data_IF_051945051200
#
_entry.id   IF_051945051200
#
_cell.length_a   1.000
_cell.length_b   1.000
_cell.length_c   1.000
_cell.angle_alpha   90.00
_cell.angle_beta   90.00
_cell.angle_gamma   90.00
#
_symmetry.space_group_name_H-M   'P 1'
#
loop_
_entity.id
_entity.type
_entity.pdbx_description
1 polymer ?
#
# COMPACT_ATOMS: atom_id res chain seq x y z
N UNK A 1 29.12 13.73 7.47
CA UNK A 1 29.72 13.21 6.54
C UNK A 1 29.24 12.01 6.13
N UNK A 2 29.13 11.23 4.63
CA UNK A 2 28.84 10.37 4.33
C UNK A 2 29.99 9.26 3.96
N UNK A 3 29.75 8.14 4.51
CA UNK A 3 31.22 7.46 3.83
C UNK A 3 30.89 5.93 3.50
N UNK A 4 31.04 5.61 2.39
CA UNK A 4 30.64 4.74 1.40
C UNK A 4 31.71 4.16 1.20
N UNK A 5 32.09 2.73 1.75
CA UNK A 5 33.33 2.59 1.53
C UNK A 5 33.20 1.37 0.60
N UNK A 6 32.48 0.95 -0.29
CA UNK A 6 32.32 0.43 -1.33
C UNK A 6 32.87 1.53 -2.72
N UNK A 7 33.16 2.65 -2.55
CA UNK A 7 33.86 3.96 -3.24
C UNK A 7 35.22 3.76 -3.34
N UNK A 8 36.04 3.17 -2.26
CA UNK A 8 37.24 3.14 -2.25
C UNK A 8 38.01 1.73 -1.91
N UNK A 9 36.85 0.81 -1.49
CA UNK A 9 37.40 -0.12 -1.73
C UNK A 9 37.85 -0.95 -2.88
N UNK A 10 38.14 -2.34 -3.04
CA UNK A 10 38.39 -3.07 -4.34
C UNK A 10 36.99 -4.21 -4.40
N UNK A 11 36.70 -3.74 -3.44
CA UNK A 11 34.91 -4.66 -3.78
C UNK A 11 33.86 -4.53 -4.87
N UNK A 12 34.20 -4.66 -6.07
CA UNK A 12 33.15 -4.07 -7.06
C UNK A 12 32.25 -4.97 -7.64
N UNK A 13 31.77 -6.24 -6.65
CA UNK A 13 30.78 -7.64 -7.47
C UNK A 13 30.48 -7.94 -5.65
N UNK A 14 29.23 -8.88 -5.98
CA UNK A 14 29.01 -9.84 -4.67
C UNK A 14 29.95 -10.81 -5.02
N UNK A 15 30.50 -11.52 -5.53
CA UNK A 15 31.62 -12.66 -5.36
C UNK A 15 32.54 -12.27 -4.57
N UNK A 16 33.01 -10.74 -5.33
CA UNK A 16 33.85 -10.21 -4.25
C UNK A 16 33.83 -9.79 -2.87
N UNK A 17 32.59 -9.62 -2.22
CA UNK A 17 32.04 -9.09 -1.34
C UNK A 17 31.82 -10.94 -0.39
N UNK A 18 31.15 -11.95 -1.42
CA UNK A 18 31.19 -12.90 -0.38
C UNK A 18 32.62 -13.35 -0.08
N UNK A 19 33.62 -13.70 -1.10
CA UNK A 19 34.83 -14.03 -0.79
C UNK A 19 35.75 -13.18 0.28
N UNK A 20 35.40 -11.81 0.26
CA UNK A 20 36.01 -11.03 2.03
C UNK A 20 35.21 -11.76 2.99
N UNK A 21 33.86 -11.98 2.99
CA UNK A 21 33.51 -12.33 3.81
C UNK A 21 34.13 -13.99 4.34
N UNK A 22 33.86 -14.43 3.51
CA UNK A 22 34.50 -16.03 3.73
C UNK A 22 35.89 -15.87 4.52
N UNK A 23 36.80 -15.32 3.53
CA UNK A 23 38.38 -14.66 4.42
C UNK A 23 38.80 -14.06 5.71
N UNK A 24 37.28 -13.27 5.92
CA UNK A 24 37.22 -12.98 7.69
C UNK A 24 36.54 -13.66 8.38
N UNK A 25 36.29 -14.67 8.14
CA UNK A 25 35.09 -15.54 9.04
C UNK A 25 33.50 -15.22 8.99
N UNK A 26 32.96 -14.42 8.41
CA UNK A 26 31.79 -13.33 8.69
C UNK A 26 31.09 -14.53 7.66
N UNK A 27 29.90 -14.76 8.38
CA UNK A 27 28.95 -15.73 8.45
C UNK A 27 27.67 -14.97 7.33
N UNK A 28 27.97 -16.05 6.27
CA UNK A 28 26.60 -15.44 4.98
C UNK A 28 25.74 -16.42 5.04
N UNK A 29 24.25 -15.93 6.12
CA UNK A 29 23.17 -16.60 5.90
C UNK A 29 23.04 -17.13 4.13
N UNK A 30 22.86 -18.78 4.15
CA UNK A 30 22.18 -19.46 2.94
C UNK A 30 20.83 -18.86 2.55
N UNK A 31 20.49 -19.19 1.25
CA UNK A 31 18.90 -19.18 1.01
C UNK A 31 18.25 -20.94 1.17
N UNK A 32 17.21 -21.17 1.07
CA UNK A 32 17.05 -22.63 1.24
C UNK A 32 17.40 -23.58 0.64
N UNK A 33 18.22 -22.91 -0.49
CA UNK A 33 18.80 -23.95 -1.72
C UNK A 33 20.25 -24.25 -1.09
N UNK A 34 20.66 -23.61 -0.16
CA UNK A 34 21.96 -23.40 0.62
C UNK A 34 22.92 -22.52 -1.10
N UNK A 35 22.10 -21.66 -1.40
CA UNK A 35 23.19 -20.39 -2.01
C UNK A 35 22.71 -19.59 -1.42
N UNK A 36 24.02 -18.26 -2.05
CA UNK A 36 24.25 -16.99 -1.62
C UNK A 36 22.67 -16.70 -1.57
N UNK A 37 22.22 -15.77 -0.41
CA UNK A 37 20.82 -14.74 -0.16
C UNK A 37 20.52 -14.36 -1.63
N UNK A 38 19.09 -14.15 -1.60
CA UNK A 38 18.85 -12.82 -2.33
C UNK A 38 19.25 -11.66 -1.81
N UNK A 39 19.56 -10.54 -2.74
CA UNK A 39 19.39 -8.83 -1.76
C UNK A 39 17.78 -8.94 -1.13
N UNK A 40 17.48 -8.92 0.30
CA UNK A 40 16.62 -8.65 1.04
C UNK A 40 16.26 -7.84 2.04
N UNK A 41 15.94 -6.51 1.73
CA UNK A 41 15.65 -5.42 2.65
C UNK A 41 14.09 -5.95 3.51
N UNK A 42 14.13 -5.81 5.01
CA UNK A 42 13.01 -6.30 5.51
C UNK A 42 12.87 -5.33 7.17
N UNK A 43 11.71 -5.05 6.99
CA UNK A 43 11.14 -3.56 8.19
C UNK A 43 9.86 -4.38 8.56
N UNK A 44 9.15 -3.70 9.57
CA UNK A 44 7.52 -3.81 9.92
C UNK A 44 6.83 -3.96 8.91
N UNK A 45 6.87 -2.87 7.65
CA UNK A 45 6.28 -2.14 6.79
C UNK A 45 5.95 -3.47 5.37
N UNK A 46 7.45 -3.65 5.29
CA UNK A 46 7.39 -4.71 3.86
C UNK A 46 8.65 -5.19 4.19
N UNK A 47 8.93 -6.52 2.98
CA UNK A 47 9.93 -7.33 2.85
C UNK A 47 10.04 -7.08 1.15
N UNK A 48 11.57 -6.81 0.59
CA UNK A 48 11.74 -6.52 -0.75
C UNK A 48 12.69 -7.71 -0.88
N UNK A 49 12.79 -8.51 -2.41
CA UNK A 49 13.72 -9.27 -2.38
C UNK A 49 13.97 -9.07 -3.79
N UNK A 50 15.15 -9.13 -4.17
CA UNK A 50 15.75 -8.63 -5.61
C UNK A 50 17.17 -9.55 -5.87
N UNK A 51 17.21 -10.05 -7.28
CA UNK A 51 18.54 -10.16 -7.89
C UNK A 51 18.47 -12.02 -8.12
N UNK A 52 19.28 -12.42 -8.43
CA UNK A 52 19.38 -13.60 -9.14
C UNK A 52 18.53 -14.12 -9.81
N UNK A 53 17.50 -15.35 -10.23
CA UNK A 53 16.32 -15.68 -10.72
C UNK A 53 16.07 -14.62 -11.24
N UNK A 54 15.60 -13.20 -10.55
CA UNK A 54 14.54 -12.53 -10.41
C UNK A 54 14.91 -11.56 -11.64
N UNK A 55 16.24 -11.25 -11.48
CA UNK A 55 16.76 -10.59 -12.64
C UNK A 55 16.26 -10.74 -14.07
N UNK A 56 15.99 -11.80 -14.34
CA UNK A 56 15.47 -12.13 -16.11
C UNK A 56 13.93 -12.12 -15.37
N UNK A 57 13.26 -11.56 -16.32
CA UNK A 57 11.61 -11.14 -16.10
C UNK A 57 11.23 -12.61 -17.10
N UNK A 58 11.48 -13.17 -17.70
CA UNK A 58 10.96 -14.32 -18.30
C UNK A 58 10.82 -15.26 -17.08
N UNK A 59 11.42 -15.36 -15.77
CA UNK A 59 11.03 -16.39 -15.05
C UNK A 59 10.01 -16.11 -14.02
N UNK A 60 9.16 -17.38 -13.68
CA UNK A 60 8.51 -16.89 -12.76
C UNK A 60 9.06 -16.93 -10.95
N UNK A 61 8.18 -15.88 -10.19
CA UNK A 61 9.15 -15.70 -8.69
C UNK A 61 8.71 -16.88 -7.92
N UNK A 62 10.05 -17.60 -7.70
CA UNK A 62 9.76 -18.93 -7.07
C UNK A 62 9.35 -19.10 -5.26
N UNK A 63 8.04 -19.72 -5.22
CA UNK A 63 7.50 -19.73 -3.95
C UNK A 63 8.00 -19.75 -2.31
N UNK A 64 9.57 -20.05 -2.71
CA UNK A 64 10.56 -20.11 -0.90
C UNK A 64 10.64 -18.67 -1.05
N UNK A 65 11.16 -17.70 -2.02
CA UNK A 65 10.98 -16.19 -1.96
C UNK A 65 10.48 -15.96 -0.78
N UNK A 66 8.81 -16.05 -0.76
CA UNK A 66 8.05 -15.27 0.42
C UNK A 66 8.35 -15.96 1.27
N UNK A 67 8.18 -14.83 2.45
CA UNK A 67 8.76 -15.00 3.76
C UNK A 67 7.01 -14.33 5.03
N UNK A 68 6.49 -13.71 4.28
CA UNK A 68 5.58 -13.56 4.87
C UNK A 68 4.22 -13.63 4.49
N UNK A 69 4.25 -14.32 3.88
CA UNK A 69 2.89 -14.65 2.74
C UNK A 69 2.80 -15.94 2.57
N UNK A 70 1.60 -16.66 2.79
CA UNK A 70 1.31 -18.28 2.41
C UNK A 70 1.25 -17.91 0.96
N UNK A 71 1.41 -19.38 0.09
CA UNK A 71 0.88 -19.09 -1.43
C UNK A 71 -0.65 -19.16 -1.08
N UNK A 72 -1.44 -18.72 -2.13
CA UNK A 72 -3.20 -19.09 -2.13
C UNK A 72 -3.38 -20.36 -2.03
N UNK A 73 -2.83 -21.07 -2.70
CA UNK A 73 -3.54 -22.69 -2.33
C UNK A 73 -3.87 -23.12 -1.29
N UNK A 74 -2.42 -22.58 -0.32
CA UNK A 74 -2.06 -23.36 1.02
C UNK A 74 -3.03 -22.27 1.91
N UNK A 75 -3.27 -20.99 1.84
CA UNK A 75 -4.07 -20.30 2.63
C UNK A 75 -5.26 -21.12 3.03
N UNK A 76 -5.88 -20.46 4.18
CA UNK A 76 -7.49 -21.21 4.61
C UNK A 76 -8.37 -21.15 4.10
N UNK A 77 -8.99 -22.51 3.70
CA UNK A 77 -10.44 -22.34 3.17
C UNK A 77 -11.54 -21.79 3.47
N UNK A 78 -11.62 -21.55 4.74
CA UNK A 78 -12.54 -20.73 5.64
C UNK A 78 -12.19 -18.56 5.19
N UNK A 79 -13.08 -18.02 4.83
CA UNK A 79 -12.42 -16.91 5.08
C UNK A 79 -12.12 -16.01 6.57
N UNK A 80 -11.26 -15.31 6.65
CA UNK A 80 -11.32 -14.27 7.99
C UNK A 80 -11.92 -12.86 7.77
N UNK A 81 -12.12 -12.18 8.81
CA UNK A 81 -12.76 -11.18 8.76
C UNK A 81 -12.01 -10.35 9.77
N UNK A 82 -11.92 -9.05 9.51
CA UNK A 82 -11.26 -7.76 9.88
C UNK A 82 -12.06 -6.60 10.06
N UNK A 83 -12.23 -5.82 10.99
CA UNK A 83 -12.64 -4.64 10.89
C UNK A 83 -11.61 -3.28 11.68
N UNK A 84 -11.44 -2.86 10.68
CA UNK A 84 -10.34 -1.75 11.14
C UNK A 84 -11.32 -0.32 11.38
N UNK A 85 -10.64 0.37 12.48
CA UNK A 85 -11.08 1.33 13.03
C UNK A 85 -10.80 2.57 12.68
N UNK A 86 -11.24 3.64 12.16
CA UNK A 86 -10.01 4.85 11.77
C UNK A 86 -10.38 6.08 12.76
N UNK A 87 -9.46 7.44 12.95
CA UNK A 87 -10.06 8.76 13.65
C UNK A 87 -9.13 9.21 13.17
N UNK A 88 -10.04 10.51 12.41
CA UNK A 88 -8.77 11.51 11.85
C UNK A 88 -7.88 11.09 10.27
N UNK A 89 -8.34 10.11 9.81
CA UNK A 89 -7.70 9.24 8.25
C UNK A 89 -7.10 8.41 9.11
N UNK A 90 -6.20 8.03 10.69
CA UNK A 90 -5.36 7.16 11.38
C UNK A 90 -6.03 5.97 11.28
N UNK A 91 -5.56 4.68 11.10
CA UNK A 91 -6.02 3.26 12.10
C UNK A 91 -5.47 3.74 13.32
N UNK A 92 -6.62 3.27 14.00
CA UNK A 92 -6.83 3.40 15.36
C UNK A 92 -6.80 1.90 16.26
N UNK A 93 -7.52 1.04 15.78
CA UNK A 93 -7.37 -0.34 16.02
C UNK A 93 -8.10 -1.35 15.49
N UNK A 94 -8.11 -2.74 15.59
CA UNK A 94 -8.84 -3.54 15.35
C UNK A 94 -9.81 -4.41 15.92
N UNK A 95 -11.37 -4.54 15.04
CA UNK A 95 -12.25 -5.38 15.58
C UNK A 95 -12.71 -4.56 17.21
N UNK A 96 -12.19 -3.40 17.28
CA UNK A 96 -13.20 -2.54 18.25
C UNK A 96 -11.76 -2.36 19.05
N UNK A 97 -10.65 -3.20 19.45
CA UNK A 97 -9.62 -2.79 20.22
C UNK A 97 -8.02 -1.93 19.54
N UNK A 98 -8.58 -0.95 20.40
CA UNK A 98 -7.55 0.59 20.33
C UNK A 98 -6.13 -0.60 20.95
N UNK A 99 -5.22 -0.09 19.35
CA UNK A 99 -3.42 -0.30 19.41
C UNK A 99 -2.66 0.37 19.25
N UNK A 100 -1.65 0.15 19.59
CA UNK A 100 -0.40 1.22 18.92
C UNK A 100 -0.49 1.03 17.58
N UNK A 101 0.19 1.78 16.84
CA UNK A 101 0.58 2.01 14.81
C UNK A 101 1.38 0.70 14.91
N UNK A 102 2.52 -0.02 15.14
CA UNK A 102 3.16 -1.13 15.87
C UNK A 102 2.72 -2.08 15.79
N UNK A 103 1.90 -2.50 16.27
CA UNK A 103 0.78 -3.60 17.03
C UNK A 103 -0.46 -3.35 16.13
N UNK A 104 -0.67 -2.91 15.97
CA UNK A 104 -1.56 -2.81 14.89
C UNK A 104 -1.02 -3.12 13.20
N UNK A 105 0.03 -2.40 12.95
CA UNK A 105 0.55 -3.47 11.40
C UNK A 105 0.89 -4.40 11.87
N UNK A 106 1.44 -5.17 12.55
CA UNK A 106 1.82 -6.40 12.84
C UNK A 106 1.12 -7.56 13.27
N UNK A 107 0.02 -6.99 13.47
CA UNK A 107 -1.58 -7.98 13.67
C UNK A 107 -1.87 -7.95 12.13
N UNK A 108 -2.06 -6.95 11.41
CA UNK A 108 -2.45 -7.00 10.14
C UNK A 108 -1.64 -7.70 9.08
N UNK A 109 -0.17 -7.82 9.25
CA UNK A 109 0.74 -8.28 8.61
C UNK A 109 0.41 -9.91 8.61
N UNK A 110 0.20 -10.69 10.01
CA UNK A 110 0.02 -11.85 10.28
C UNK A 110 -1.24 -12.13 9.53
N UNK A 111 -2.21 -11.48 9.65
CA UNK A 111 -3.66 -11.69 9.30
C UNK A 111 -3.85 -11.76 7.72
N UNK A 112 -3.23 -10.78 6.82
CA UNK A 112 -3.07 -10.76 5.73
C UNK A 112 -2.54 -11.80 5.27
N UNK A 113 -1.07 -11.74 5.55
CA UNK A 113 0.24 -13.18 5.33
C UNK A 113 -0.27 -14.51 5.14
N UNK A 114 -1.70 -14.61 6.42
CA UNK A 114 -1.81 -15.95 6.55
C UNK A 114 -3.20 -16.33 5.61
N UNK A 115 -3.48 -15.26 4.84
CA UNK A 115 -4.47 -15.32 3.73
C UNK A 115 -3.91 -15.36 2.64
N UNK A 116 -2.73 -14.89 2.50
CA UNK A 116 -2.12 -14.79 0.59
C UNK A 116 -2.07 -13.66 0.65
N UNK A 117 -1.93 -12.35 1.18
CA UNK A 117 -2.41 -10.79 0.79
C UNK A 117 -1.11 -10.24 0.55
N UNK A 118 -0.82 -9.10 -0.41
CA UNK A 118 0.33 -8.31 -0.31
C UNK A 118 1.47 -8.99 -1.27
N UNK A 119 1.42 -9.68 -1.59
CA UNK A 119 2.22 -9.73 -2.60
C UNK A 119 2.32 -8.90 -3.57
N UNK A 120 3.52 -8.95 -4.93
CA UNK A 120 3.76 -7.80 -5.88
C UNK A 120 4.74 -8.19 -6.32
N UNK A 121 4.64 -8.65 -7.83
CA UNK A 121 6.08 -8.21 -8.42
C UNK A 121 6.35 -7.30 -9.61
N UNK A 122 6.78 -6.28 -9.48
CA UNK A 122 7.26 -5.24 -9.66
C UNK A 122 8.26 -4.91 -10.49
N UNK A 123 8.41 -4.08 -12.09
CA UNK A 123 9.65 -3.81 -12.67
C UNK A 123 9.48 -2.14 -12.59
N UNK A 124 10.61 -1.89 -11.99
CA UNK A 124 10.43 -0.53 -11.45
C UNK A 124 11.50 0.40 -12.00
N UNK A 125 11.29 1.73 -11.86
CA UNK A 125 12.27 2.56 -12.77
C UNK A 125 12.83 2.83 -11.83
N UNK A 126 13.78 2.80 -12.00
CA UNK A 126 14.79 3.63 -10.32
C UNK A 126 15.41 4.74 -10.68
N UNK A 127 15.41 5.90 -9.76
CA UNK A 127 16.37 6.96 -9.77
C UNK A 127 17.03 7.32 -11.11
N UNK A 128 17.76 7.00 -11.27
CA UNK A 128 18.66 6.62 -12.20
C UNK A 128 18.55 6.17 -13.93
N UNK A 129 17.57 6.12 -14.21
CA UNK A 129 16.87 5.87 -15.21
C UNK A 129 17.04 4.41 -15.70
N UNK A 130 17.27 3.70 -14.74
CA UNK A 130 17.34 2.39 -15.28
C UNK A 130 15.87 1.41 -14.44
N UNK A 131 15.74 -0.16 -15.19
CA UNK A 131 14.93 -0.45 -14.99
C UNK A 131 15.58 -1.90 -13.85
N UNK A 132 14.80 -2.06 -12.65
CA UNK A 132 15.01 -3.61 -11.97
C UNK A 132 13.65 -3.94 -11.68
N UNK A 133 13.79 -5.15 -11.42
CA UNK A 133 12.44 -6.61 -10.92
C UNK A 133 12.80 -6.52 -9.06
N UNK A 134 11.76 -6.22 -8.26
CA UNK A 134 11.99 -6.76 -7.16
C UNK A 134 10.49 -7.68 -7.28
N UNK A 135 10.37 -8.64 -5.85
CA UNK A 135 9.21 -9.28 -5.40
C UNK A 135 9.34 -8.07 -3.75
N UNK A 136 8.19 -8.09 -3.66
CA UNK A 136 7.59 -7.22 -2.41
C UNK A 136 6.75 -7.93 -1.59
N UNK A 137 6.57 -8.09 -0.46
CA UNK A 137 5.41 -8.54 0.30
C UNK A 137 5.10 -7.55 1.71
N UNK A 138 3.75 -6.85 1.51
CA UNK A 138 3.24 -5.54 2.26
C UNK A 138 1.84 -6.19 2.85
N UNK A 139 1.61 -7.28 3.47
CA UNK A 139 0.52 -7.35 3.47
C UNK A 139 -0.56 -6.65 4.59
N UNK A 140 0.51 -6.00 5.71
CA UNK A 140 -1.00 -5.49 6.54
C UNK A 140 -1.28 -3.97 5.71
N UNK A 141 -0.37 -3.42 5.18
CA UNK A 141 -0.19 -2.48 4.20
C UNK A 141 -1.11 -2.37 3.28
N UNK A 142 -1.37 -3.34 2.62
CA UNK A 142 -2.21 -3.49 1.75
C UNK A 142 -3.71 -3.50 2.08
N UNK A 143 -3.71 -4.28 3.40
CA UNK A 143 -4.95 -4.07 3.93
C UNK A 143 -5.43 -2.62 4.20
N UNK A 144 -4.50 -2.23 5.11
CA UNK A 144 -4.18 -0.72 5.45
C UNK A 144 -4.98 0.48 4.17
N UNK A 145 -4.16 -0.06 3.13
CA UNK A 145 -4.90 0.66 1.83
C UNK A 145 -6.12 0.69 0.90
N UNK A 146 -6.48 -0.35 1.15
CA UNK A 146 -8.24 -1.13 0.84
C UNK A 146 -8.49 -0.51 1.95
N UNK A 147 -8.50 -0.65 3.01
CA UNK A 147 -9.86 0.07 3.97
C UNK A 147 -10.01 1.75 4.03
N UNK A 148 -8.68 1.85 4.14
CA UNK A 148 -8.61 3.27 4.27
C UNK A 148 -8.99 4.21 2.90
N UNK A 149 -9.11 3.68 1.75
CA UNK A 149 -9.53 4.24 0.57
C UNK A 149 -10.82 3.71 0.82
N UNK A 150 -11.47 2.93 1.46
CA UNK A 150 -13.00 2.51 1.42
C UNK A 150 -13.69 3.43 2.70
N UNK A 151 -13.43 3.90 3.58
CA UNK A 151 -13.99 4.98 4.74
C UNK A 151 -13.96 6.44 4.12
N UNK A 152 -12.65 6.96 3.07
CA UNK A 152 -12.40 7.76 2.08
C UNK A 152 -14.00 7.99 1.43
N UNK A 153 -14.18 6.97 0.81
CA UNK A 153 -15.08 6.92 -0.40
C UNK A 153 -16.50 7.27 0.16
N UNK A 154 -16.72 7.02 1.45
CA UNK A 154 -17.76 7.32 1.84
C UNK A 154 -17.72 8.85 2.80
N UNK A 155 -16.78 9.77 3.29
CA UNK A 155 -16.75 10.17 3.88
C UNK A 155 -15.65 11.68 3.41
N UNK A 156 -15.81 11.63 1.96
CA UNK A 156 -14.64 12.49 1.22
C UNK A 156 -15.92 12.87 0.20
N UNK A 157 -15.86 14.44 0.28
CA UNK A 157 -16.33 14.83 -1.36
C UNK A 157 -15.16 14.16 -2.68
N UNK A 158 -16.04 14.28 -3.77
CA UNK A 158 -15.71 14.37 -4.59
C UNK A 158 -14.23 14.82 -5.34
N UNK A 159 -14.59 16.34 -5.10
CA UNK A 159 -13.08 17.31 -5.59
C UNK A 159 -11.87 16.98 -4.74
N UNK A 160 -12.09 16.59 -3.15
CA UNK A 160 -11.44 16.20 -2.84
C UNK A 160 -10.66 14.96 -3.10
N UNK A 161 -11.26 14.04 -2.74
CA UNK A 161 -10.49 12.55 -3.67
C UNK A 161 -10.01 12.81 -5.06
N UNK A 162 -10.50 13.72 -5.98
CA UNK A 162 -9.58 13.40 -7.08
C UNK A 162 -8.96 14.51 -7.00
N UNK A 163 -8.62 15.29 -6.06
CA UNK A 163 -7.71 15.98 -6.05
C UNK A 163 -6.41 15.70 -5.33
N UNK A 164 -6.33 14.24 -3.94
CA UNK A 164 -5.60 13.36 -3.92
C UNK A 164 -4.85 12.67 -4.72
N UNK A 165 -6.26 11.87 -5.43
CA UNK A 165 -5.47 11.15 -6.57
C UNK A 165 -5.10 11.77 -7.55
N UNK A 166 -4.91 12.57 -8.25
CA UNK A 166 -3.68 13.67 -9.36
C UNK A 166 -2.59 13.33 -8.15
N UNK A 167 -2.19 14.11 -7.02
CA UNK A 167 -0.99 14.26 -6.75
C UNK A 167 0.15 12.61 -6.54
N UNK A 168 -0.95 11.84 -5.97
CA UNK A 168 -0.64 10.34 -5.45
C UNK A 168 0.62 10.01 -5.95
N UNK A 169 1.19 10.26 -7.23
CA UNK A 169 1.69 9.79 -8.50
C UNK A 169 3.56 10.43 -7.88
N UNK A 170 3.49 11.93 -8.07
CA UNK A 170 3.90 12.75 -8.28
C UNK A 170 4.73 12.78 -6.30
N UNK A 171 3.67 12.43 -5.13
CA UNK A 171 3.60 12.45 -3.96
C UNK A 171 4.74 11.02 -3.95
N UNK A 172 4.48 9.83 -4.25
CA UNK A 172 5.09 8.54 -4.49
C UNK A 172 6.60 8.78 -5.32
N UNK A 173 6.47 9.53 -5.89
CA UNK A 173 7.70 9.82 -6.87
C UNK A 173 9.14 10.31 -5.58
N UNK A 174 8.28 11.54 -5.26
CA UNK A 174 9.22 12.27 -4.25
C UNK A 174 10.02 11.51 -3.27
N UNK A 175 8.58 10.38 -2.41
CA UNK A 175 9.24 9.75 -1.48
C UNK A 175 10.31 8.76 -2.31
N UNK A 176 10.13 7.83 -3.21
CA UNK A 176 11.12 6.94 -3.91
C UNK A 176 12.34 7.78 -4.16
N UNK A 177 12.47 8.46 -4.92
CA UNK A 177 13.62 9.72 -5.00
C UNK A 177 14.48 10.51 -3.73
N UNK A 178 14.22 9.76 -2.46
CA UNK A 178 14.53 10.48 -1.29
C UNK A 178 14.31 11.60 -1.01
N UNK A 179 13.31 12.65 -1.95
CA UNK A 179 12.91 13.96 -1.43
C UNK A 179 11.90 14.32 -0.05
N UNK A 180 12.46 13.07 0.84
CA UNK A 180 11.39 13.41 1.98
C UNK A 180 10.94 14.71 2.45
N UNK A 181 12.52 15.26 2.63
CA UNK A 181 12.64 17.03 3.00
C UNK A 181 12.46 18.07 2.26
N UNK A 182 11.79 17.77 1.38
CA UNK A 182 11.40 18.80 -0.23
C UNK A 182 10.30 19.63 -0.07
N UNK A 183 10.57 21.37 0.13
CA UNK A 183 9.34 22.14 -0.41
C UNK A 183 8.33 21.29 -1.15
N UNK A 184 8.21 20.84 -1.90
CA UNK A 184 7.67 20.12 -2.80
C UNK A 184 6.50 19.08 -1.86
N UNK A 185 7.41 18.09 -1.19
CA UNK A 185 6.76 17.17 -0.66
C UNK A 185 5.73 17.60 0.49
N UNK A 186 5.75 18.53 1.34
CA UNK A 186 5.44 19.30 2.02
C UNK A 186 4.28 19.77 1.82
N UNK A 187 4.33 20.56 0.32
CA UNK A 187 2.68 21.41 -0.76
C UNK A 187 2.09 19.89 -0.46
N UNK A 188 2.80 18.91 -1.42
CA UNK A 188 1.59 17.77 -1.61
C UNK A 188 1.03 17.39 -0.19
N UNK A 189 1.66 17.27 0.70
CA UNK A 189 1.44 16.83 2.32
C UNK A 189 0.03 17.21 2.50
N UNK A 190 0.26 19.07 2.10
CA UNK A 190 -1.06 19.59 3.07
C UNK A 190 -2.75 19.24 2.18
N UNK A 191 -2.16 18.16 0.71
CA UNK A 191 -3.37 18.32 0.06
C UNK A 191 -3.45 16.97 0.60
N UNK A 192 -2.57 15.67 0.89
CA UNK A 192 -2.93 14.53 1.63
C UNK A 192 -4.00 14.86 2.66
N UNK A 193 -3.55 15.49 3.88
CA UNK A 193 -4.14 16.24 4.54
C UNK A 193 -5.72 16.66 4.56
N UNK A 194 -5.96 17.20 3.55
CA UNK A 194 -7.42 17.60 3.28
C UNK A 194 -8.39 16.69 3.94
N UNK A 195 -9.18 17.06 4.62
CA UNK A 195 -10.28 17.15 5.29
C UNK A 195 -10.06 15.59 6.24
N UNK A 196 -8.79 15.30 6.64
CA UNK A 196 -8.43 13.97 7.20
C UNK A 196 -9.19 13.86 8.70
N UNK A 197 -10.06 15.01 9.33
CA UNK A 197 -10.71 14.94 10.20
C UNK A 197 -12.07 14.64 10.16
N UNK A 198 -12.65 14.50 8.97
CA UNK A 198 -13.27 14.07 8.32
C UNK A 198 -14.01 12.25 8.10
N UNK A 199 -12.68 11.84 8.05
CA UNK A 199 -12.50 10.16 7.65
C UNK A 199 -12.46 9.60 8.62
N UNK A 200 -13.77 8.99 9.95
CA UNK A 200 -14.04 8.47 10.97
C UNK A 200 -14.74 7.31 10.44
N UNK A 201 -14.59 6.21 11.60
CA UNK A 201 -15.53 5.29 11.01
C UNK A 201 -14.65 3.61 11.14
N UNK A 202 -15.23 2.90 10.89
CA UNK A 202 -14.71 1.51 10.32
C UNK A 202 -15.03 0.75 8.69
N UNK A 203 -13.31 0.11 8.36
CA UNK A 203 -14.32 -0.70 7.71
C UNK A 203 -14.30 -2.09 7.72
N UNK A 204 -15.42 -3.25 7.91
CA UNK A 204 -15.08 -4.48 7.48
C UNK A 204 -14.78 -5.23 6.24
N UNK A 205 -13.48 -6.04 6.58
CA UNK A 205 -12.86 -6.81 5.55
C UNK A 205 -13.62 -8.19 5.57
N UNK A 206 -13.42 -8.71 4.28
CA UNK A 206 -12.95 -10.27 4.09
C UNK A 206 -11.91 -10.87 3.18
N UNK A 207 -11.28 -11.68 4.25
CA UNK A 207 -10.04 -11.79 3.34
C UNK A 207 -9.77 -13.81 2.65
N UNK A 208 -9.85 -13.53 1.60
CA UNK A 208 -9.96 -15.08 1.54
C UNK A 208 -8.97 -14.96 0.12
N UNK A 209 -7.85 -16.07 0.65
CA UNK A 209 -6.83 -16.73 -0.72
C UNK A 209 -6.34 -16.04 -1.27
N UNK A 210 -5.36 -14.56 -1.07
CA UNK A 210 -5.46 -13.38 -1.81
C UNK A 210 -5.93 -12.11 -2.24
N UNK A 211 -7.37 -12.38 -2.10
CA UNK A 211 -8.28 -11.30 -2.39
C UNK A 211 -8.80 -10.23 -0.62
N UNK A 212 -9.04 -9.16 -1.13
CA UNK A 212 -9.73 -8.71 -0.05
C UNK A 212 -10.90 -7.63 -0.72
N UNK A 213 -12.05 -8.31 0.58
CA UNK A 213 -13.65 -7.78 -0.19
C UNK A 213 -13.81 -7.10 0.87
N UNK A 214 -14.74 -5.65 0.59
CA UNK A 214 -14.87 -5.05 1.80
C UNK A 214 -16.57 -5.58 1.76
N UNK A 215 -16.71 -5.82 3.18
CA UNK A 215 -17.62 -6.21 3.54
C UNK A 215 -18.50 -4.92 4.20
N UNK A 216 -18.23 -3.93 4.66
CA UNK A 216 -19.39 -3.33 4.89
C UNK A 216 -18.54 -1.36 5.29
N UNK A 217 -19.07 -0.44 5.37
CA UNK A 217 -18.37 0.89 5.89
C UNK A 217 -19.62 1.36 6.98
N UNK A 218 -19.07 1.58 8.48
CA UNK A 218 -19.52 2.63 9.01
C UNK A 218 -18.93 3.58 9.43
N UNK A 219 -19.97 5.12 9.38
CA UNK A 219 -18.97 6.38 10.13
C UNK A 219 -20.50 6.83 10.17
N UNK A 220 -20.43 8.13 11.48
CA UNK A 220 -21.32 9.12 11.90
C UNK A 220 -21.15 10.41 10.73
N UNK A 221 -19.85 10.36 9.79
CA UNK A 221 -19.55 11.37 9.16
C UNK A 221 -19.67 11.10 7.50
N UNK A 222 -20.76 10.48 7.18
CA UNK A 222 -20.91 10.46 6.06
C UNK A 222 -21.11 11.57 4.98
N UNK A 223 -20.84 11.37 3.51
CA UNK A 223 -20.99 12.44 2.77
C UNK A 223 -21.68 11.33 1.67
N UNK A 224 -22.38 10.45 1.67
CA UNK A 224 -23.25 9.36 1.25
C UNK A 224 -24.63 9.39 2.09
N UNK A 225 -25.44 9.82 1.18
CA UNK A 225 -26.86 9.90 1.51
C UNK A 225 -28.10 8.34 0.87
N UNK A 226 -28.16 7.99 1.90
CA UNK A 226 -29.37 6.89 1.61
C UNK A 226 -30.68 7.46 0.61
N UNK A 227 -31.32 8.71 1.15
CA UNK A 227 -32.49 9.02 0.80
C UNK A 227 -31.92 9.77 -0.64
N UNK A 228 -30.79 10.10 -0.90
CA UNK A 228 -30.32 10.68 -2.08
C UNK A 228 -30.34 9.58 -3.22
N UNK A 229 -29.65 8.64 -3.16
CA UNK A 229 -29.30 7.54 -3.93
C UNK A 229 -30.62 6.67 -4.40
N UNK A 230 -31.83 6.47 -3.31
CA UNK A 230 -32.54 5.18 -3.23
C UNK A 230 -32.92 5.67 -4.80
N UNK A 231 -33.54 4.67 -5.25
CA UNK A 231 -34.16 4.13 -6.58
C UNK A 231 -35.43 4.24 -6.23
N UNK A 232 -36.16 4.39 -5.42
CA UNK A 232 -37.59 4.71 -4.59
C UNK A 232 -37.85 5.50 -4.66
N UNK A 233 -39.01 5.99 -5.29
CA UNK A 233 -39.99 7.63 -5.09
C UNK A 233 -39.51 8.47 -3.92
N UNK A 234 -38.53 9.48 -4.41
CA UNK A 234 -38.08 10.36 -2.95
C UNK A 234 -38.62 11.68 -3.32
N UNK A 235 -39.06 12.37 -2.57
CA UNK A 235 -39.38 13.70 -2.88
C UNK A 235 -38.14 14.97 -2.14
N UNK A 236 -36.89 14.42 -2.19
CA UNK A 236 -36.29 15.03 -1.63
C UNK A 236 -34.95 15.45 -3.18
N UNK A 237 -35.18 14.33 -4.08
CA UNK A 237 -34.55 14.31 -5.27
C UNK A 237 -35.59 15.31 -6.43
N UNK A 238 -34.95 16.81 -6.53
CA UNK A 238 -35.23 17.80 -7.44
C UNK A 238 -34.43 17.43 -8.54
N UNK A 239 -35.68 16.69 -9.71
CA UNK A 239 -35.65 16.78 -10.61
C UNK A 239 -34.77 18.05 -11.55
N UNK A 240 -35.39 19.03 -11.31
CA UNK A 240 -35.29 20.36 -12.24
C UNK A 240 -34.21 20.75 -11.24
N UNK A 241 -33.41 20.59 -10.66
CA UNK A 241 -32.17 21.06 -10.21
C UNK A 241 -31.15 20.39 -10.72
N UNK A 242 -30.79 18.64 -10.87
CA UNK A 242 -30.20 17.95 -11.60
C UNK A 242 -30.21 18.90 -13.37
N UNK A 243 -31.56 18.73 -13.87
CA UNK A 243 -31.49 19.80 -15.18
C UNK A 243 -30.16 21.08 -15.35
N UNK A 244 -30.95 22.16 -14.46
CA UNK A 244 -29.95 23.21 -13.93
C UNK A 244 -28.65 22.57 -14.26
N UNK A 245 -28.10 22.11 -13.11
CA UNK A 245 -26.76 21.57 -12.86
C UNK A 245 -25.80 21.12 -14.66
N UNK A 246 -26.32 19.95 -14.87
CA UNK A 246 -26.07 19.34 -16.08
C UNK A 246 -26.14 20.96 -17.21
N UNK A 247 -27.04 21.86 -17.50
CA UNK A 247 -27.20 22.95 -18.35
C UNK A 247 -26.35 24.04 -18.06
N UNK A 248 -26.02 23.70 -16.88
CA UNK A 248 -24.76 25.23 -16.39
C UNK A 248 -23.56 24.55 -16.65
N UNK A 249 -23.13 23.40 -16.78
CA UNK A 249 -21.60 22.22 -17.18
C UNK A 249 -21.72 22.43 -18.46
N UNK A 250 -22.95 22.15 -19.22
CA UNK A 250 -22.50 22.57 -20.67
C UNK A 250 -22.52 23.26 -21.41
N UNK A 251 -22.96 25.11 -21.40
CA UNK A 251 -22.35 25.95 -21.56
C UNK A 251 -20.80 26.17 -21.04
N UNK A 252 -20.34 25.69 -19.67
CA UNK A 252 -19.01 26.00 -19.19
C UNK A 252 -18.21 25.25 -20.37
N UNK A 253 -18.47 23.72 -20.79
CA UNK A 253 -17.72 23.08 -21.90
C UNK A 253 -17.47 23.65 -23.31
N UNK A 254 -18.69 24.39 -23.74
CA UNK A 254 -18.67 25.03 -24.78
C UNK A 254 -18.20 26.60 -25.19
N UNK A 255 -17.70 27.00 -23.72
CA UNK A 255 -16.89 28.37 -23.65
C UNK A 255 -15.05 28.21 -23.70
#
# INVERSE_FOLDING_TARGET
>A
KIIAPWRIWKLKSRTDLINYAKKHGITIPKDKKGAPPFSIDDNLFHTSTEGKVLENPKNSVPEFIFQRTTSPEKAPNKPSFVTINFKNSDPIGINGKKLSPSNLLEKLNQLAGKNAIGRVDLVENRFIGIKSRGVYETPGGTLLIHAHRAIESVTLDKETMHKKDQIMPRYAELIYNGYWDSKERFKLQKIVDLKKNKVNGSVKLKLYKGNIIIESRQTKSSAYSMKKVSFEENKTFNKSNVERFINYHKKKLRS
#
